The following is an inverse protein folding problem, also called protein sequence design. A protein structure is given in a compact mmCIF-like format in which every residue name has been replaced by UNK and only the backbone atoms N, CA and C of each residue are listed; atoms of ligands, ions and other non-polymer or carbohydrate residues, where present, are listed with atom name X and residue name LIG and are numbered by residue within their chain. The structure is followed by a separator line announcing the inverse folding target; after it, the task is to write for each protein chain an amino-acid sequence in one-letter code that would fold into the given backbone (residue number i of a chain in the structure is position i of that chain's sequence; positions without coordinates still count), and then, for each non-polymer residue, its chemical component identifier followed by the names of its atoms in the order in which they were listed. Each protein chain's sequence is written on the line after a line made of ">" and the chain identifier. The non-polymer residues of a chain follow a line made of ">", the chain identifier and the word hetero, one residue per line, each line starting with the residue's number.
data_IF_236758091745
#
_entry.id   IF_236758091745
#
_cell.length_a   1.000
_cell.length_b   1.000
_cell.length_c   1.000
_cell.angle_alpha   90.00
_cell.angle_beta   90.00
_cell.angle_gamma   90.00
#
_symmetry.space_group_name_H-M   'P 1'
#
loop_
_entity.id
_entity.type
_entity.pdbx_description
1 polymer ?
#
# COMPACT_ATOMS: atom_id res chain seq x y z
N UNK A 1 -18.01 7.86 -42.20
CA UNK A 1 -16.64 8.23 -42.47
C UNK A 1 -16.07 7.49 -43.90
N UNK A 2 -15.91 8.54 -44.53
CA UNK A 2 -14.92 8.60 -45.60
C UNK A 2 -13.31 9.55 -45.94
N UNK A 3 -12.30 9.01 -46.65
CA UNK A 3 -11.41 10.20 -46.78
C UNK A 3 -11.83 11.52 -47.62
N UNK A 4 -11.68 12.60 -46.89
CA UNK A 4 -12.27 13.58 -47.57
C UNK A 4 -11.02 14.42 -48.27
N UNK A 5 -9.72 14.35 -47.70
CA UNK A 5 -8.64 14.74 -48.39
C UNK A 5 -7.19 14.25 -48.04
N UNK A 6 -6.17 14.04 -49.19
CA UNK A 6 -5.00 13.97 -48.99
C UNK A 6 -4.29 14.90 -49.30
N UNK A 7 -3.03 15.00 -48.36
CA UNK A 7 -1.62 16.24 -48.92
C UNK A 7 -0.31 15.08 -48.24
N UNK A 8 0.14 15.10 -49.79
CA UNK A 8 1.77 14.50 -49.55
C UNK A 8 2.74 15.15 -50.11
N UNK A 9 3.60 15.15 -49.03
CA UNK A 9 5.11 15.67 -49.11
C UNK A 9 5.91 15.14 -48.88
N UNK A 10 7.02 14.67 -49.53
CA UNK A 10 8.84 14.32 -49.50
C UNK A 10 8.24 12.80 -49.48
N UNK A 11 6.78 12.22 -50.14
CA UNK A 11 6.66 10.56 -49.92
C UNK A 11 7.13 9.80 -50.92
N UNK A 12 8.16 9.21 -51.70
CA UNK A 12 8.86 8.74 -52.77
C UNK A 12 9.15 9.41 -53.78
N UNK A 13 7.63 9.13 -54.74
CA UNK A 13 7.92 9.78 -55.82
C UNK A 13 7.42 11.56 -56.00
N UNK A 14 6.67 11.83 -54.80
CA UNK A 14 6.14 13.22 -54.40
C UNK A 14 7.49 13.87 -53.58
N UNK A 15 7.74 14.58 -54.39
CA UNK A 15 8.74 15.77 -53.30
C UNK A 15 8.38 16.67 -53.07
N UNK A 16 7.30 17.34 -54.15
CA UNK A 16 6.59 18.73 -53.67
C UNK A 16 5.60 18.40 -52.88
N UNK A 17 4.76 19.33 -51.66
CA UNK A 17 3.54 18.93 -51.22
C UNK A 17 2.14 19.05 -52.55
N UNK A 18 1.61 17.73 -52.57
CA UNK A 18 0.78 17.37 -53.73
C UNK A 18 -0.85 17.59 -53.14
N UNK A 19 -1.37 18.68 -52.43
CA UNK A 19 -2.52 18.07 -52.25
C UNK A 19 -3.77 18.00 -52.83
N UNK A 20 -4.42 17.01 -52.80
CA UNK A 20 -5.65 16.22 -53.93
C UNK A 20 -6.44 16.62 -53.48
N UNK A 21 -7.64 16.80 -54.26
CA UNK A 21 -8.92 17.55 -54.46
C UNK A 21 -9.71 16.50 -53.59
N UNK A 22 -10.36 17.36 -53.04
CA UNK A 22 -11.78 16.39 -52.29
C UNK A 22 -12.04 14.74 -52.70
N UNK A 23 -12.36 13.96 -52.49
CA UNK A 23 -12.61 12.34 -52.94
C UNK A 23 -14.20 12.52 -52.75
N UNK A 24 -14.69 11.96 -53.84
CA UNK A 24 -15.97 12.07 -53.76
C UNK A 24 -16.43 10.29 -52.38
N UNK A 25 -17.52 10.74 -51.86
CA UNK A 25 -18.02 9.53 -50.81
C UNK A 25 -18.33 8.10 -51.79
N UNK A 26 -18.43 8.52 -52.50
CA UNK A 26 -18.96 7.32 -53.25
C UNK A 26 -17.89 6.40 -54.37
N UNK A 27 -17.62 7.08 -55.10
CA UNK A 27 -16.54 6.32 -56.57
C UNK A 27 -15.31 6.88 -56.67
N UNK A 28 -13.71 6.62 -56.95
CA UNK A 28 -12.74 7.59 -56.88
C UNK A 28 -12.16 6.15 -57.87
N UNK A 29 -11.39 7.13 -59.06
CA UNK A 29 -10.45 5.91 -60.35
C UNK A 29 -9.56 7.17 -60.36
N UNK A 30 -8.38 6.04 -60.00
CA UNK A 30 -7.51 7.28 -59.86
C UNK A 30 -6.59 6.15 -61.66
N UNK A 31 -6.05 7.53 -62.87
CA UNK A 31 -6.08 6.63 -63.78
C UNK A 31 -4.36 7.75 -63.79
N UNK A 32 -3.50 7.26 -64.81
CA UNK A 32 -2.37 7.78 -64.96
C UNK A 32 -0.78 6.77 -65.87
N UNK A 33 -0.45 7.08 -66.67
CA UNK A 33 1.11 6.34 -67.27
C UNK A 33 1.61 5.27 -66.48
N UNK A 34 1.88 4.04 -67.24
CA UNK A 34 2.85 3.40 -66.05
C UNK A 34 4.16 4.07 -65.96
N UNK A 35 4.30 3.75 -63.93
CA UNK A 35 5.81 4.01 -63.90
C UNK A 35 4.96 5.84 -63.07
N UNK A 36 4.16 6.12 -63.32
CA UNK A 36 3.07 8.12 -62.93
C UNK A 36 3.42 8.03 -61.23
N UNK A 37 3.45 6.78 -60.45
CA UNK A 37 3.40 6.87 -59.22
C UNK A 37 2.10 6.47 -58.62
N UNK A 38 1.45 6.40 -59.22
CA UNK A 38 -0.31 5.36 -58.98
C UNK A 38 0.29 4.32 -57.38
N UNK A 39 0.95 3.39 -57.89
CA UNK A 39 1.40 2.89 -56.60
C UNK A 39 1.85 3.63 -55.44
N UNK A 40 2.85 4.30 -55.48
CA UNK A 40 3.35 5.21 -54.68
C UNK A 40 2.49 5.55 -53.52
N UNK A 41 0.89 6.58 -54.57
CA UNK A 41 -0.26 7.32 -53.92
C UNK A 41 -0.38 6.03 -52.90
N UNK A 42 -1.01 4.57 -53.08
CA UNK A 42 -1.76 3.91 -52.32
C UNK A 42 -0.85 3.24 -51.60
N UNK A 43 0.79 3.87 -51.19
CA UNK A 43 1.50 2.99 -50.47
C UNK A 43 1.62 4.35 -49.60
N UNK A 44 1.33 5.71 -49.78
CA UNK A 44 1.28 7.22 -48.94
C UNK A 44 0.11 6.58 -47.90
N UNK A 45 -1.32 6.21 -48.86
CA UNK A 45 -2.21 5.99 -48.06
C UNK A 45 -2.15 5.27 -46.54
N UNK A 46 -1.83 3.75 -46.91
CA UNK A 46 -1.35 2.52 -46.20
C UNK A 46 -0.40 2.88 -45.37
N UNK A 47 0.94 3.75 -45.53
CA UNK A 47 1.90 4.09 -44.73
C UNK A 47 1.08 5.04 -43.32
N UNK A 48 0.04 5.81 -43.73
CA UNK A 48 -0.68 6.77 -42.63
C UNK A 48 -1.21 5.64 -42.07
N UNK A 49 -2.24 4.55 -42.13
CA UNK A 49 -3.01 3.84 -41.72
C UNK A 49 -3.05 2.31 -41.48
N UNK A 50 -1.50 1.97 -41.73
CA UNK A 50 -1.06 0.57 -41.37
C UNK A 50 -0.09 0.72 -40.32
N UNK A 51 0.35 -0.13 -39.47
CA UNK A 51 1.57 -0.10 -38.95
C UNK A 51 2.44 -1.14 -39.56
N UNK A 52 2.31 -1.92 -40.71
CA UNK A 52 3.52 -2.50 -41.58
C UNK A 52 4.68 -1.55 -41.52
N UNK A 53 4.84 -0.39 -41.24
CA UNK A 53 5.92 0.46 -41.41
C UNK A 53 6.57 0.69 -39.97
N UNK A 54 5.77 0.10 -38.84
CA UNK A 54 6.76 0.72 -37.27
C UNK A 54 7.88 -0.41 -37.35
N UNK A 55 8.04 -1.52 -38.14
CA UNK A 55 9.04 -2.29 -37.88
C UNK A 55 9.80 -1.81 -39.53
N UNK A 56 10.02 -1.07 -39.82
CA UNK A 56 11.06 -0.85 -40.96
C UNK A 56 12.70 -0.67 -40.32
N UNK A 57 13.87 -0.86 -40.65
CA UNK A 57 15.14 -0.61 -40.57
C UNK A 57 15.64 0.42 -40.84
N UNK A 58 16.36 1.07 -40.21
CA UNK A 58 16.71 2.48 -40.29
C UNK A 58 17.14 3.02 -41.41
N UNK A 59 17.77 2.19 -42.05
CA UNK A 59 18.03 2.70 -43.66
C UNK A 59 16.83 2.89 -44.44
N UNK A 60 15.88 2.05 -44.54
CA UNK A 60 14.16 2.04 -44.99
C UNK A 60 13.88 2.99 -44.89
N UNK A 61 13.71 3.78 -43.32
CA UNK A 61 13.46 5.21 -43.13
C UNK A 61 13.86 6.56 -43.45
N UNK A 62 15.22 6.09 -43.81
CA UNK A 62 16.23 7.28 -44.26
C UNK A 62 15.88 7.03 -46.21
N UNK A 63 15.71 6.01 -46.58
CA UNK A 63 15.00 6.31 -48.13
C UNK A 63 13.55 6.97 -48.00
N UNK A 64 13.17 7.04 -47.04
CA UNK A 64 11.74 7.82 -46.85
C UNK A 64 11.63 9.03 -46.11
N UNK A 65 13.00 9.41 -45.94
CA UNK A 65 12.87 10.92 -45.60
C UNK A 65 12.65 11.87 -46.68
N UNK A 66 11.73 12.67 -46.23
CA UNK A 66 11.39 13.73 -46.24
C UNK A 66 9.75 14.25 -46.17
N UNK A 67 9.62 14.97 -44.90
CA UNK A 67 8.07 15.76 -44.99
C UNK A 67 6.91 14.44 -44.76
N UNK A 68 6.27 15.32 -44.19
CA UNK A 68 4.98 14.42 -43.50
C UNK A 68 3.54 13.72 -44.70
N UNK A 69 3.04 12.77 -44.25
CA UNK A 69 1.76 12.96 -44.61
C UNK A 69 0.61 12.86 -43.87
N UNK A 70 -0.62 13.48 -44.82
CA UNK A 70 -1.41 13.89 -44.08
C UNK A 70 -2.90 13.43 -44.62
N UNK A 71 -3.96 12.90 -44.12
CA UNK A 71 -5.11 12.18 -44.11
C UNK A 71 -5.94 12.97 -43.43
N UNK A 72 -7.18 13.65 -43.93
CA UNK A 72 -8.51 13.97 -43.65
C UNK A 72 -9.56 13.68 -43.61
N UNK A 73 -10.32 12.88 -42.54
CA UNK A 73 -11.41 11.89 -42.74
C UNK A 73 -12.88 12.63 -42.01
N UNK A 74 -13.72 12.38 -42.85
CA UNK A 74 -15.10 12.63 -42.41
C UNK A 74 -15.30 11.84 -41.41
N UNK A 75 -15.65 12.30 -40.49
CA UNK A 75 -16.22 11.77 -39.20
C UNK A 75 -17.99 12.05 -38.81
N UNK A 76 -18.94 12.30 -39.34
CA UNK A 76 -20.26 12.84 -39.51
C UNK A 76 -21.10 11.63 -38.57
N UNK A 77 -20.10 10.08 -38.76
CA UNK A 77 -20.98 8.67 -38.52
C UNK A 77 -20.20 8.95 -36.87
N UNK A 78 -19.61 9.42 -36.58
CA UNK A 78 -19.33 9.23 -34.97
C UNK A 78 -18.44 8.34 -34.09
N UNK A 79 -17.42 7.64 -35.41
CA UNK A 79 -16.71 6.41 -35.47
C UNK A 79 -15.44 6.68 -34.86
N UNK A 80 -15.10 7.66 -35.03
CA UNK A 80 -13.95 8.15 -34.03
C UNK A 80 -14.64 8.81 -32.78
N UNK A 81 -14.28 8.80 -31.25
CA UNK A 81 -14.97 9.34 -30.43
C UNK A 81 -14.22 10.66 -29.87
N UNK A 82 -13.97 11.44 -30.87
CA UNK A 82 -13.16 12.05 -31.11
C UNK A 82 -14.33 13.66 -30.61
N UNK A 83 -15.73 13.89 -30.98
CA UNK A 83 -16.14 14.38 -30.66
C UNK A 83 -16.31 15.89 -31.85
N UNK A 84 -15.63 15.24 -33.06
CA UNK A 84 -15.57 16.46 -34.19
C UNK A 84 -15.72 15.64 -35.33
N UNK A 85 -16.57 16.27 -36.35
CA UNK A 85 -17.00 16.27 -37.39
C UNK A 85 -16.18 15.93 -38.78
N UNK A 86 -14.60 15.85 -38.29
CA UNK A 86 -13.65 15.92 -38.61
C UNK A 86 -12.26 15.15 -38.21
N UNK A 87 -11.85 14.03 -38.79
CA UNK A 87 -10.53 13.86 -37.96
C UNK A 87 -9.52 13.47 -39.21
N UNK A 88 -8.34 14.34 -38.58
CA UNK A 88 -7.27 14.83 -39.03
C UNK A 88 -5.87 13.89 -38.51
N UNK A 89 -5.55 12.59 -39.71
CA UNK A 89 -4.48 11.85 -39.13
C UNK A 89 -3.14 12.10 -39.69
N UNK A 90 -2.55 12.75 -39.07
CA UNK A 90 -0.55 13.19 -39.70
C UNK A 90 0.13 12.13 -39.54
N UNK A 91 1.00 11.17 -40.20
CA UNK A 91 2.19 10.56 -40.17
C UNK A 91 3.28 11.26 -40.82
N UNK A 92 4.26 11.91 -39.35
CA UNK A 92 5.72 12.61 -39.67
C UNK A 92 6.97 11.63 -39.19
N UNK A 93 7.92 11.24 -40.29
CA UNK A 93 8.84 10.31 -40.31
C UNK A 93 9.66 11.72 -39.44
N UNK A 94 10.15 11.86 -38.36
CA UNK A 94 10.94 11.97 -37.68
C UNK A 94 11.99 11.05 -36.90
N UNK A 95 13.31 11.61 -36.51
CA UNK A 95 14.57 10.67 -36.30
C UNK A 95 14.02 9.96 -34.72
N UNK A 96 13.20 10.51 -34.41
CA UNK A 96 12.84 9.92 -32.56
C UNK A 96 11.75 9.61 -32.52
N UNK A 97 10.64 9.77 -32.80
CA UNK A 97 9.34 8.84 -32.15
C UNK A 97 7.98 8.89 -33.61
N UNK A 98 7.76 7.77 -33.52
CA UNK A 98 6.74 7.48 -34.53
C UNK A 98 5.33 7.38 -33.64
N UNK A 99 4.17 7.76 -33.46
CA UNK A 99 2.79 7.56 -32.54
C UNK A 99 2.22 6.97 -33.84
N UNK A 100 0.83 6.04 -33.70
CA UNK A 100 0.61 5.20 -34.32
C UNK A 100 -0.91 5.05 -33.70
N UNK A 101 -2.03 5.32 -35.02
CA UNK A 101 -3.33 4.75 -34.22
C UNK A 101 -3.30 3.96 -35.80
N UNK A 102 -4.16 2.98 -34.95
CA UNK A 102 -4.38 1.79 -35.98
C UNK A 102 -5.81 1.40 -36.53
N UNK A 103 -5.47 1.89 -37.57
CA UNK A 103 -6.91 1.39 -38.62
C UNK A 103 -6.35 0.24 -39.88
N UNK A 104 -6.36 -0.82 -39.74
CA UNK A 104 -6.07 -2.28 -40.50
C UNK A 104 -7.02 -2.28 -41.65
N UNK A 105 -6.94 -2.05 -42.71
CA UNK A 105 -7.51 -3.20 -43.90
C UNK A 105 -6.25 -2.58 -45.40
N UNK A 106 -5.97 -3.74 -45.56
CA UNK A 106 -5.63 -4.88 -46.61
C UNK A 106 -5.88 -4.68 -47.96
N UNK A 107 -4.59 -4.62 -48.72
CA UNK A 107 -4.64 -4.59 -50.06
C UNK A 107 -3.49 -5.96 -50.63
N UNK A 108 -3.71 -6.79 -51.15
CA UNK A 108 -2.84 -7.80 -51.56
C UNK A 108 -3.36 -9.59 -50.80
N UNK A 109 -4.64 -9.60 -49.96
CA UNK A 109 -4.79 -10.47 -49.61
C UNK A 109 -5.35 -11.97 -49.85
N UNK A 110 -6.21 -11.46 -52.16
CA UNK A 110 -6.55 -11.99 -52.56
C UNK A 110 -6.17 -13.74 -52.62
N UNK A 111 -4.53 -13.88 -52.84
CA UNK A 111 -3.68 -14.87 -53.15
C UNK A 111 -3.69 -15.83 -51.66
N UNK A 112 -3.42 -15.33 -50.65
CA UNK A 112 -2.90 -15.54 -49.87
C UNK A 112 -4.31 -16.05 -49.12
N UNK A 113 -5.70 -15.56 -49.22
CA UNK A 113 -7.23 -16.23 -49.04
C UNK A 113 -6.91 -17.39 -49.48
N UNK A 114 -6.83 -17.45 -50.95
CA UNK A 114 -7.33 -18.70 -51.31
C UNK A 114 -6.04 -20.10 -51.08
N UNK A 115 -5.06 -19.79 -50.91
CA UNK A 115 -3.98 -20.39 -50.38
C UNK A 115 -3.79 -20.83 -48.41
N UNK A 116 -5.25 -19.95 -47.79
CA UNK A 116 -4.90 -19.94 -46.68
C UNK A 116 -5.16 -21.23 -46.06
N UNK A 117 -4.51 -21.81 -44.68
CA UNK A 117 -5.01 -22.65 -43.92
C UNK A 117 -6.22 -22.71 -43.07
N UNK A 118 -7.04 -23.24 -42.96
CA UNK A 118 -8.37 -22.90 -42.07
C UNK A 118 -8.13 -22.36 -40.71
N UNK A 119 -7.17 -22.70 -39.81
CA UNK A 119 -6.85 -21.77 -38.63
C UNK A 119 -6.72 -20.56 -38.88
N UNK A 120 -5.71 -19.73 -39.74
CA UNK A 120 -6.33 -19.32 -40.32
C UNK A 120 -6.93 -17.94 -41.02
N UNK A 121 -7.96 -18.43 -41.67
CA UNK A 121 -9.32 -18.79 -42.30
C UNK A 121 -9.98 -18.53 -40.86
N UNK A 122 -10.11 -19.17 -40.16
CA UNK A 122 -10.99 -19.22 -38.94
C UNK A 122 -10.16 -17.67 -37.67
N UNK A 123 -8.86 -17.40 -37.76
CA UNK A 123 -8.26 -16.30 -37.33
C UNK A 123 -9.12 -14.67 -37.88
N UNK A 124 -8.72 -14.88 -39.43
CA UNK A 124 -9.33 -13.88 -39.96
C UNK A 124 -10.69 -13.44 -39.77
N UNK A 125 -11.72 -14.71 -39.80
CA UNK A 125 -13.41 -14.70 -39.52
C UNK A 125 -13.31 -14.05 -37.80
N UNK A 126 -12.64 -14.06 -36.96
CA UNK A 126 -13.05 -13.85 -35.53
C UNK A 126 -12.54 -12.27 -35.24
N UNK A 127 -11.31 -11.70 -36.56
CA UNK A 127 -10.80 -10.60 -36.73
C UNK A 127 -12.09 -9.68 -37.32
N UNK A 128 -12.88 -9.86 -37.78
CA UNK A 128 -13.41 -9.59 -38.77
C UNK A 128 -14.79 -9.22 -38.00
N UNK A 129 -15.38 -10.14 -36.75
CA UNK A 129 -15.91 -10.25 -36.19
C UNK A 129 -15.39 -9.77 -34.93
N UNK A 130 -14.42 -9.33 -35.05
CA UNK A 130 -14.29 -8.48 -33.38
C UNK A 130 -13.68 -9.15 -32.31
N UNK A 131 -14.37 -10.54 -32.29
CA UNK A 131 -14.43 -11.27 -30.80
C UNK A 131 -13.07 -11.83 -30.64
N UNK A 132 -11.84 -11.49 -30.96
CA UNK A 132 -10.20 -11.33 -30.58
C UNK A 132 -10.49 -10.31 -29.38
N UNK A 133 -10.66 -9.32 -29.62
CA UNK A 133 -10.58 -8.11 -28.22
C UNK A 133 -11.22 -8.89 -26.98
N UNK A 134 -12.19 -9.41 -27.08
CA UNK A 134 -13.22 -10.25 -26.15
C UNK A 134 -13.12 -10.77 -25.92
N UNK A 135 -11.99 -12.09 -26.74
CA UNK A 135 -11.57 -13.64 -25.84
C UNK A 135 -9.91 -13.06 -25.22
N UNK A 136 -9.19 -11.98 -25.78
CA UNK A 136 -7.99 -11.45 -24.80
C UNK A 136 -8.61 -10.70 -23.53
N UNK A 137 -9.58 -9.74 -23.62
CA UNK A 137 -10.16 -9.39 -22.16
C UNK A 137 -10.67 -10.50 -21.20
N UNK A 138 -11.27 -11.26 -22.01
CA UNK A 138 -11.92 -12.40 -21.06
C UNK A 138 -10.78 -13.37 -20.35
N UNK A 139 -9.70 -13.40 -21.03
CA UNK A 139 -8.87 -14.63 -20.77
C UNK A 139 -7.62 -13.72 -19.15
N UNK A 140 -7.77 -12.41 -19.86
CA UNK A 140 -7.03 -11.58 -18.59
C UNK A 140 -7.92 -11.37 -17.78
N UNK A 141 -8.57 -11.09 -17.95
CA UNK A 141 -10.12 -10.85 -16.87
C UNK A 141 -9.75 -12.43 -15.80
N UNK A 142 -9.83 -13.41 -16.57
CA UNK A 142 -10.15 -14.54 -15.61
C UNK A 142 -8.90 -15.19 -14.96
N UNK A 143 -7.39 -14.96 -15.44
CA UNK A 143 -6.05 -14.90 -15.24
C UNK A 143 -6.48 -13.92 -13.38
N UNK A 144 -6.54 -12.83 -13.75
CA UNK A 144 -6.34 -11.56 -12.25
C UNK A 144 -7.79 -11.99 -11.55
N UNK A 145 -8.62 -12.84 -11.94
CA UNK A 145 -10.07 -13.70 -10.73
C UNK A 145 -9.04 -14.60 -10.04
N UNK A 146 -8.10 -15.61 -11.02
CA UNK A 146 -7.57 -16.72 -10.15
C UNK A 146 -6.80 -15.85 -9.13
N UNK A 147 -5.95 -15.14 -9.56
CA UNK A 147 -4.82 -14.40 -8.61
C UNK A 147 -5.41 -14.05 -7.22
N UNK A 148 -6.94 -13.27 -7.64
CA UNK A 148 -7.27 -12.37 -6.91
C UNK A 148 -7.80 -13.58 -5.70
N UNK A 149 -8.47 -14.76 -5.91
CA UNK A 149 -8.81 -15.97 -4.95
C UNK A 149 -7.71 -16.79 -4.70
N UNK A 150 -6.52 -16.70 -5.10
CA UNK A 150 -5.56 -17.05 -4.54
C UNK A 150 -5.40 -16.27 -3.00
N UNK A 151 -5.34 -14.66 -3.00
CA UNK A 151 -4.94 -13.88 -2.17
C UNK A 151 -6.24 -14.41 -1.10
N UNK A 152 -7.03 -14.36 -1.18
CA UNK A 152 -8.46 -14.08 -0.89
C UNK A 152 -8.08 -15.45 0.49
N UNK A 153 -7.75 -16.55 -0.12
CA UNK A 153 -7.15 -17.85 0.91
C UNK A 153 -6.71 -17.52 1.49
N UNK A 154 -5.58 -16.69 1.56
CA UNK A 154 -3.96 -16.12 2.14
C UNK A 154 -4.71 -15.24 3.22
N UNK A 155 -5.80 -14.72 3.13
CA UNK A 155 -6.28 -13.43 3.75
C UNK A 155 -7.06 -14.91 4.62
N UNK A 156 -7.50 -15.51 4.35
CA UNK A 156 -8.62 -16.71 5.52
C UNK A 156 -7.87 -16.99 6.14
N UNK A 157 -6.76 -17.72 5.89
CA UNK A 157 -5.60 -18.42 6.56
C UNK A 157 -5.37 -17.78 7.85
N UNK A 158 -4.88 -16.33 7.64
CA UNK A 158 -3.92 -15.33 8.40
C UNK A 158 -5.61 -14.69 9.43
N UNK A 159 -6.53 -14.40 9.15
CA UNK A 159 -7.42 -14.62 10.02
C UNK A 159 -7.90 -15.44 10.85
N UNK A 160 -8.09 -17.03 10.46
CA UNK A 160 -7.90 -17.96 11.37
C UNK A 160 -6.74 -18.13 12.24
N UNK A 161 -5.86 -17.59 12.25
CA UNK A 161 -4.46 -17.42 12.74
C UNK A 161 -5.06 -16.27 14.11
N UNK A 162 -5.42 -14.97 13.68
CA UNK A 162 -5.57 -13.95 13.94
C UNK A 162 -6.28 -14.38 15.31
N UNK A 163 -7.58 -14.94 14.99
CA UNK A 163 -9.08 -15.45 15.87
C UNK A 163 -8.31 -16.83 16.93
N UNK A 164 -7.46 -17.45 16.67
CA UNK A 164 -6.67 -18.30 17.46
C UNK A 164 -5.64 -17.60 18.73
N UNK A 165 -5.16 -16.81 17.96
CA UNK A 165 -4.22 -15.68 18.94
C UNK A 165 -5.32 -14.51 19.53
N UNK A 166 -6.61 -14.22 19.49
CA UNK A 166 -7.35 -13.43 20.46
C UNK A 166 -7.81 -14.65 21.01
N UNK A 167 -8.33 -15.98 20.68
CA UNK A 167 -8.79 -16.28 22.08
C UNK A 167 -7.36 -16.80 23.00
N UNK A 168 -6.10 -16.99 22.61
CA UNK A 168 -5.41 -17.26 23.79
C UNK A 168 -5.18 -15.80 24.44
N UNK A 169 -4.71 -15.05 23.82
CA UNK A 169 -5.07 -13.63 24.51
C UNK A 169 -6.44 -13.31 25.75
N UNK A 170 -7.48 -13.71 25.04
CA UNK A 170 -8.65 -13.37 25.80
C UNK A 170 -8.69 -14.67 27.25
N UNK A 171 -7.94 -15.38 27.35
CA UNK A 171 -7.65 -16.47 28.35
C UNK A 171 -6.52 -16.41 29.22
N UNK A 172 -5.54 -15.21 28.59
CA UNK A 172 -4.11 -15.09 29.98
C UNK A 172 -4.65 -13.76 30.19
N UNK A 173 -5.50 -13.05 29.66
CA UNK A 173 -6.94 -12.04 30.14
C UNK A 173 -7.17 -12.17 31.93
N UNK A 174 -8.05 -13.37 31.46
CA UNK A 174 -8.56 -14.20 32.29
C UNK A 174 -8.03 -14.30 33.48
N UNK A 175 -6.85 -15.30 33.17
CA UNK A 175 -6.16 -15.97 34.41
C UNK A 175 -5.37 -14.03 35.19
N UNK A 176 -5.03 -13.70 34.07
CA UNK A 176 -4.20 -11.85 35.22
C UNK A 176 -5.83 -11.87 35.54
N UNK A 177 -6.60 -11.41 35.38
CA UNK A 177 -7.80 -10.99 36.57
C UNK A 177 -7.92 -11.61 37.46
N UNK A 178 -7.97 -13.19 37.52
CA UNK A 178 -7.94 -13.91 38.92
C UNK A 178 -6.56 -13.92 40.16
N UNK A 179 -5.66 -13.41 39.19
CA UNK A 179 -4.28 -13.70 39.74
C UNK A 179 -4.39 -11.98 40.48
N UNK A 180 -4.76 -10.82 40.04
CA UNK A 180 -4.91 -9.59 40.76
C UNK A 180 -5.87 -9.33 41.87
N UNK A 181 -7.30 -10.45 41.74
CA UNK A 181 -8.19 -10.70 42.94
C UNK A 181 -6.94 -11.06 44.07
N UNK A 182 -6.91 -12.84 43.91
CA UNK A 182 -5.52 -13.12 44.52
C UNK A 182 -4.60 -12.56 45.27
N UNK A 183 -3.72 -11.58 44.35
CA UNK A 183 -2.73 -10.68 44.91
C UNK A 183 -3.06 -9.70 45.86
N UNK A 184 -4.94 -9.09 45.62
CA UNK A 184 -5.54 -8.15 46.45
C UNK A 184 -5.96 -8.40 48.05
N UNK A 185 -6.30 -9.66 48.05
CA UNK A 185 -6.52 -10.70 49.03
C UNK A 185 -5.22 -11.12 50.01
N UNK A 186 -4.54 -10.84 49.29
CA UNK A 186 -2.48 -11.34 49.32
C UNK A 186 -2.38 -10.14 50.10
N UNK A 187 -2.14 -9.46 49.92
CA UNK A 187 -1.65 -7.51 50.63
C UNK A 187 -2.68 -7.49 51.61
N UNK A 188 -4.03 -7.44 51.59
CA UNK A 188 -4.99 -7.54 52.52
C UNK A 188 -4.82 -8.59 53.62
N UNK A 189 -4.23 -9.47 54.00
CA UNK A 189 -3.66 -10.46 54.76
C UNK A 189 -2.29 -10.25 55.29
N UNK A 190 -1.48 -9.41 54.45
CA UNK A 190 -0.12 -9.56 54.80
C UNK A 190 0.03 -7.93 55.47
N UNK A 191 -0.89 -6.90 55.12
CA UNK A 191 -1.32 -6.12 56.02
C UNK A 191 -1.85 -6.27 57.77
N UNK A 192 -2.70 -7.37 57.86
CA UNK A 192 -3.41 -7.22 58.56
C UNK A 192 -2.57 -8.32 59.23
N UNK A 193 -1.76 -8.75 59.13
CA UNK A 193 -0.73 -9.62 60.01
C UNK A 193 0.66 -8.74 60.48
N UNK A 194 0.88 -7.76 59.53
CA UNK A 194 1.95 -6.74 60.04
C UNK A 194 1.00 -5.73 61.04
N UNK A 195 0.11 -5.69 60.66
CA UNK A 195 -1.00 -4.86 62.05
C UNK A 195 -0.30 -5.26 62.88
N UNK A 196 -1.13 -6.66 63.36
CA UNK A 196 -1.19 -7.49 64.40
C UNK A 196 0.45 -7.37 65.54
N UNK A 197 1.07 -7.54 63.99
CA UNK A 197 2.75 -8.07 64.90
C UNK A 197 3.09 -6.47 65.18
N UNK A 198 2.56 -5.35 64.60
CA UNK A 198 2.81 -4.45 65.39
C UNK A 198 2.06 -3.56 66.56
N UNK A 199 1.11 -4.19 66.53
CA UNK A 199 0.21 -3.85 68.04
C UNK A 199 0.98 -4.96 69.15
N UNK A 200 1.50 -6.51 68.92
CA UNK A 200 1.93 -7.44 69.32
C UNK A 200 3.33 -6.86 69.97
N UNK A 201 4.10 -6.04 69.37
CA UNK A 201 5.61 -5.10 69.97
C UNK A 201 5.00 -4.18 70.25
N UNK A 202 4.24 -3.35 70.21
CA UNK A 202 4.07 -1.79 70.75
C UNK A 202 3.27 -2.25 71.96
N UNK A 203 2.45 -3.47 72.57
CA UNK A 203 2.69 -4.14 73.68
C UNK A 203 3.62 -4.63 74.71
N UNK A 204 4.37 -5.24 73.81
CA UNK A 204 5.83 -5.21 74.71
C UNK A 204 6.24 -4.24 74.96
N UNK A 205 6.45 -3.29 74.40
CA UNK A 205 7.42 -2.25 74.66
C UNK A 205 6.43 -1.31 75.67
N UNK A 206 5.56 -1.20 75.65
CA UNK A 206 4.54 -0.67 76.56
C UNK A 206 4.82 -1.11 78.06
N UNK A 207 4.67 -2.57 78.25
CA UNK A 207 5.08 -3.62 79.63
C UNK A 207 7.13 -2.70 80.45
N UNK A 208 7.39 -3.05 78.79
CA UNK A 208 8.91 -2.75 79.28
C UNK A 208 9.21 -1.16 79.78
N UNK A 209 8.52 -0.37 79.08
CA UNK A 209 8.46 0.89 79.81
C UNK A 209 7.95 1.31 80.75
N UNK A 210 6.78 0.73 81.35
CA UNK A 210 6.18 0.21 82.63
C UNK A 210 6.90 -0.29 83.72
N UNK A 211 7.91 -0.88 83.19
CA UNK A 211 8.88 -1.98 84.17
C UNK A 211 9.79 -0.64 84.57
N UNK A 212 10.09 -0.17 83.85
CA UNK A 212 11.16 0.74 83.52
C UNK A 212 10.83 2.08 84.33
N UNK A 213 9.84 2.65 84.23
CA UNK A 213 9.12 3.35 85.47
C UNK A 213 8.84 3.41 86.73
N UNK A 214 8.43 1.78 87.03
CA UNK A 214 8.38 1.56 88.00
C UNK A 214 9.85 1.74 88.50
N UNK A 215 10.85 0.77 87.95
CA UNK A 215 12.32 0.88 88.52
C UNK A 215 12.80 2.49 88.86
N UNK A 216 12.74 3.13 87.45
CA UNK A 216 12.91 4.59 88.27
C UNK A 216 12.24 5.15 89.52
N UNK A 217 10.90 4.89 89.66
CA UNK A 217 10.09 5.76 90.83
C UNK A 217 11.01 4.45 92.03
N UNK A 218 11.21 3.58 92.11
CA UNK A 218 11.62 2.93 93.42
C UNK A 218 13.05 3.17 93.76
N UNK A 219 13.69 3.79 92.70
CA UNK A 219 15.07 4.06 92.85
C UNK A 219 15.21 5.65 93.81
N UNK A 220 13.92 6.36 92.87
CA UNK A 220 14.23 8.01 93.64
C UNK A 220 13.07 7.26 95.29
N UNK A 221 12.76 6.69 95.55
CA UNK A 221 12.12 6.25 96.82
C UNK A 221 13.44 5.89 98.03
N UNK A 222 14.06 4.55 97.20
CA UNK A 222 15.51 4.31 98.07
C UNK A 222 15.92 5.53 98.26
N UNK A 223 16.62 6.60 97.50
CA UNK A 223 17.49 7.70 97.10
C UNK A 223 16.93 8.80 98.25
N UNK A 224 15.65 8.93 98.59
CA UNK A 224 15.41 9.71 99.78
C UNK A 224 15.41 9.29 100.90
N UNK A 225 15.19 7.75 101.14
CA UNK A 225 15.63 7.12 102.19
C UNK A 225 16.87 7.32 102.54
N UNK A 226 17.69 6.95 101.81
CA UNK A 226 19.00 7.27 101.93
C UNK A 226 19.54 8.36 102.45
N UNK A 227 18.81 9.60 101.97
CA UNK A 227 19.25 10.64 102.44
C UNK A 227 18.71 11.47 103.66
N UNK A 228 17.46 10.59 104.02
CA UNK A 228 16.86 11.13 105.08
C UNK A 228 17.77 10.46 106.54
N UNK A 229 18.25 8.60 105.89
CA UNK A 229 19.17 7.73 107.16
C UNK A 229 20.54 8.74 107.05
N UNK A 230 20.97 9.18 106.32
CA UNK A 230 22.05 10.27 105.82
C UNK A 230 22.31 11.21 107.06
N UNK A 231 20.97 12.09 106.93
CA UNK A 231 20.63 13.41 107.81
C UNK A 231 20.73 12.75 109.17
N UNK A 232 19.75 11.37 109.45
CA UNK A 232 19.73 11.15 110.88
C UNK A 232 21.18 10.67 111.26
N UNK A 233 22.00 9.57 110.47
CA UNK A 233 23.41 9.38 111.09
C UNK A 233 23.85 10.91 111.44
N UNK A 234 24.28 11.63 110.52
CA UNK A 234 24.67 13.13 111.04
C UNK A 234 24.57 13.76 111.96
N UNK A 235 23.18 13.47 112.27
CA UNK A 235 22.32 14.53 113.52
C UNK A 235 23.16 13.75 114.98
N UNK A 236 22.79 12.19 114.79
CA UNK A 236 23.35 11.18 115.48
C UNK A 236 25.08 11.70 115.91
N UNK A 237 25.18 11.84 115.04
CA UNK A 237 27.07 11.97 115.32
C UNK A 237 27.36 13.09 115.75
N UNK A 238 26.42 14.34 115.53
CA UNK A 238 26.28 15.67 116.13
C UNK A 238 26.30 15.33 117.55
N UNK A 239 25.31 14.64 117.68
CA UNK A 239 24.94 14.37 119.82
C UNK A 239 26.09 13.38 119.61
N UNK A 240 26.18 12.56 120.02
CA UNK A 240 27.75 11.64 120.14
C UNK A 240 28.72 13.19 120.19
N UNK A 241 28.82 13.97 119.16
CA UNK A 241 30.22 14.89 119.76
C UNK A 241 30.05 15.48 120.88
N UNK A 242 28.35 15.70 121.02
CA UNK A 242 27.95 16.55 122.15
C UNK A 242 28.01 15.67 123.48
N UNK A 243 27.76 14.51 123.45
CA UNK A 243 27.99 13.36 124.62
C UNK A 243 29.32 13.10 124.76
N UNK A 244 30.37 13.58 124.46
CA UNK A 244 32.08 12.92 124.29
C UNK A 244 32.18 13.64 125.43
N UNK A 245 32.34 13.54 126.80
CA UNK A 245 33.08 14.25 128.01
C UNK A 245 34.48 14.32 126.98
N UNK A 246 35.43 15.40 127.70
CA UNK A 246 36.80 15.85 127.95
C UNK A 246 37.98 14.53 128.35
#
# INVERSE_FOLDING_TARGET
>A
MYIKTLTIQGFKSYRDQTQIEPFSPRHNVVVGRNGSGKSNFFAAIRFVLSDAYTSMSREERQALLHEGLEIIFDNSDNRFPTGRDEVILRRTIGSRKMSTVSIRRVQGRITALTNAKDHERLALLKEVAGTKVYEQRRAESLRIMSETDAKRSKIGELLEYIDSRLTELEEEKEELKEFQEKDKERRCLEYALYQRELEEVGEALEEIEEERRGELHSTNMRREQFNDREKQAQNLERSISKSKPV
#
